data_IF_303774354316
#
_entry.id   IF_303774354316
#
_cell.length_a   1.000
_cell.length_b   1.000
_cell.length_c   1.000
_cell.angle_alpha   90.00
_cell.angle_beta   90.00
_cell.angle_gamma   90.00
#
_symmetry.space_group_name_H-M   'P 1'
#
loop_
_entity.id
_entity.type
_entity.pdbx_description
1 polymer ?
#
# COMPACT_ATOMS: atom_id res chain seq x y z
N UNK A 1 20.75 4.96 -19.77
CA UNK A 1 20.77 5.21 -18.11
C UNK A 1 19.08 5.49 -18.21
N UNK A 2 18.32 5.08 -16.72
CA UNK A 2 17.45 4.73 -16.46
C UNK A 2 15.68 5.04 -16.98
N UNK A 3 16.09 5.50 -18.49
CA UNK A 3 14.98 5.73 -19.00
C UNK A 3 13.34 4.67 -18.44
N UNK A 4 13.83 3.06 -18.31
CA UNK A 4 12.97 2.18 -18.57
C UNK A 4 12.27 2.11 -16.54
N UNK A 5 13.37 2.89 -15.62
CA UNK A 5 12.64 2.95 -14.28
C UNK A 5 11.74 4.15 -14.24
N UNK A 6 12.35 5.29 -15.14
CA UNK A 6 10.99 6.47 -15.45
C UNK A 6 10.04 6.17 -15.71
N UNK A 7 9.91 5.18 -16.60
CA UNK A 7 8.74 4.95 -17.47
C UNK A 7 8.17 4.19 -16.37
N UNK A 8 8.51 3.28 -15.42
CA UNK A 8 8.08 2.76 -14.91
C UNK A 8 7.24 2.96 -13.53
N UNK A 9 8.16 3.99 -12.71
CA UNK A 9 7.64 5.06 -11.94
C UNK A 9 6.13 5.80 -12.11
N UNK A 10 6.47 6.52 -13.55
CA UNK A 10 5.33 7.06 -14.31
C UNK A 10 3.55 6.63 -13.91
N UNK A 11 4.08 4.80 -14.56
CA UNK A 11 2.95 4.01 -14.86
C UNK A 11 2.64 3.43 -13.28
N UNK A 12 3.21 3.14 -12.30
CA UNK A 12 2.73 2.80 -10.91
C UNK A 12 1.78 4.16 -10.68
N UNK A 13 2.39 5.50 -10.76
CA UNK A 13 1.83 6.40 -10.44
C UNK A 13 0.80 6.42 -11.06
N UNK A 14 0.52 6.31 -12.12
CA UNK A 14 -0.32 6.77 -12.97
C UNK A 14 -1.68 5.96 -12.28
N UNK A 15 -1.36 4.24 -12.27
CA UNK A 15 -1.76 3.43 -11.62
C UNK A 15 -3.10 3.51 -10.66
N UNK A 16 -2.03 4.08 -9.40
CA UNK A 16 -2.40 4.75 -7.94
C UNK A 16 -2.89 5.65 -8.02
N UNK A 17 -2.97 6.19 -8.44
CA UNK A 17 -3.95 8.24 -9.19
C UNK A 17 -5.36 7.50 -9.60
N UNK A 18 -5.23 6.46 -10.85
CA UNK A 18 -6.36 6.25 -11.04
C UNK A 18 -6.91 5.28 -10.29
N UNK A 19 -6.50 4.21 -9.50
CA UNK A 19 -6.99 3.66 -8.55
C UNK A 19 -7.48 4.52 -7.47
N UNK A 20 -7.10 5.35 -6.70
CA UNK A 20 -7.65 6.22 -6.09
C UNK A 20 -8.56 6.80 -6.30
N UNK A 21 -8.50 7.13 -7.58
CA UNK A 21 -9.96 7.93 -7.95
C UNK A 21 -11.06 7.09 -8.16
N UNK A 22 -10.95 5.89 -8.87
CA UNK A 22 -11.90 5.19 -8.93
C UNK A 22 -12.71 4.78 -7.44
N UNK A 23 -11.65 4.34 -6.40
CA UNK A 23 -12.18 3.47 -5.45
C UNK A 23 -12.17 5.05 -4.07
N UNK A 24 -12.90 5.75 -4.24
CA UNK A 24 -13.49 6.53 -3.51
C UNK A 24 -14.69 6.51 -3.07
N UNK A 25 -15.36 5.24 -3.04
CA UNK A 25 -16.32 4.67 -2.42
C UNK A 25 -16.22 4.09 -0.71
N UNK A 26 -17.28 4.90 -0.61
CA UNK A 26 -17.43 4.39 1.13
C UNK A 26 -17.52 3.00 1.43
N UNK A 27 -16.61 2.31 2.04
CA UNK A 27 -17.32 1.13 2.75
C UNK A 27 -16.80 0.91 3.69
N UNK A 28 -18.86 0.17 4.30
CA UNK A 28 -18.66 -0.73 5.65
C UNK A 28 -17.26 -1.52 6.28
N UNK A 29 -16.58 -1.11 7.53
CA UNK A 29 -16.02 -2.23 8.17
C UNK A 29 -16.61 -3.10 9.01
N UNK A 30 -17.07 -3.84 9.32
CA UNK A 30 -17.87 -4.21 10.28
C UNK A 30 -17.05 -5.57 11.16
N UNK A 31 -17.12 -4.76 12.40
CA UNK A 31 -16.37 -5.17 14.01
C UNK A 31 -17.51 -5.68 14.13
N UNK A 32 -16.76 -6.45 15.01
CA UNK A 32 -17.35 -7.52 16.05
C UNK A 32 -18.44 -6.44 17.47
N UNK A 33 -19.46 -6.99 17.95
CA UNK A 33 -20.27 -6.07 18.73
C UNK A 33 -21.26 -5.14 17.74
N UNK A 34 -21.33 -5.47 16.41
CA UNK A 34 -22.40 -4.23 15.57
C UNK A 34 -21.67 -3.01 15.33
N UNK A 35 -20.36 -3.00 15.57
CA UNK A 35 -19.55 -1.32 15.72
C UNK A 35 -19.07 -1.76 13.98
N UNK A 36 -19.88 -0.72 13.37
CA UNK A 36 -19.39 -0.26 11.77
C UNK A 36 -18.61 0.87 11.83
N UNK A 37 -17.64 0.93 10.84
CA UNK A 37 -16.62 2.02 10.91
C UNK A 37 -16.34 2.40 8.89
N UNK A 38 -17.23 3.26 8.86
CA UNK A 38 -16.82 3.60 7.21
C UNK A 38 -15.68 4.67 6.97
N UNK A 39 -15.17 3.99 6.41
CA UNK A 39 -13.99 4.50 5.79
C UNK A 39 -13.91 4.59 3.90
N UNK A 40 -13.24 5.39 3.28
CA UNK A 40 -13.17 5.49 1.82
C UNK A 40 -12.25 4.40 1.35
N UNK A 41 -12.77 3.16 0.54
CA UNK A 41 -11.92 1.90 0.25
C UNK A 41 -10.32 2.50 -0.17
N UNK A 42 -10.22 3.56 -0.84
CA UNK A 42 -8.69 4.10 -1.03
C UNK A 42 -7.99 4.00 0.49
N UNK A 43 -8.55 4.37 1.65
CA UNK A 43 -7.93 4.57 3.00
C UNK A 43 -7.33 2.69 3.46
N UNK A 44 -7.75 2.18 3.39
CA UNK A 44 -7.75 0.92 3.22
C UNK A 44 -6.84 0.10 2.43
N UNK A 45 -6.79 0.47 1.12
CA UNK A 45 -5.72 -0.04 -0.03
C UNK A 45 -4.76 0.86 0.87
N UNK A 46 -5.00 1.64 1.03
CA UNK A 46 -3.04 2.77 1.34
C UNK A 46 -2.40 2.31 2.88
N UNK A 47 -3.75 1.64 3.64
CA UNK A 47 -3.13 1.23 5.03
C UNK A 47 -2.14 -0.29 4.92
N UNK A 48 -3.24 -1.09 3.71
CA UNK A 48 -2.57 -2.59 3.14
C UNK A 48 -1.22 -2.33 2.52
N UNK A 49 -0.79 -1.45 1.81
CA UNK A 49 0.21 -0.61 1.18
C UNK A 49 1.56 -0.61 1.81
N UNK A 50 1.17 -0.04 2.98
CA UNK A 50 1.93 0.87 4.27
C UNK A 50 1.95 -0.61 5.03
N UNK A 51 1.68 -1.14 5.49
CA UNK A 51 1.81 -1.91 6.16
C UNK A 51 2.75 -3.30 5.27
N UNK A 52 2.55 -3.47 4.01
CA UNK A 52 3.27 -4.24 3.11
C UNK A 52 4.84 -4.01 3.05
N UNK A 53 4.49 -2.72 2.66
CA UNK A 53 6.17 -2.10 2.57
C UNK A 53 7.26 -1.77 3.90
N UNK A 54 6.49 -1.79 4.94
CA UNK A 54 6.98 -1.82 5.96
C UNK A 54 7.31 -3.58 6.87
N UNK A 55 7.21 -4.22 6.71
CA UNK A 55 6.89 -5.87 6.32
C UNK A 55 8.25 -5.54 5.30
N UNK A 56 7.97 -4.88 4.23
CA UNK A 56 9.17 -6.09 3.00
C UNK A 56 10.56 -4.85 3.60
N UNK A 57 10.37 -3.65 3.65
CA UNK A 57 11.68 -3.00 4.77
C UNK A 57 12.15 -4.04 5.77
N UNK A 58 10.91 -4.55 6.43
CA UNK A 58 11.86 -5.09 7.90
C UNK A 58 12.30 -6.30 7.61
N UNK A 59 11.59 -7.10 6.45
CA UNK A 59 12.60 -8.45 6.06
C UNK A 59 13.78 -8.42 5.45
N UNK A 60 13.29 -6.99 4.84
CA UNK A 60 15.06 -6.99 3.91
C UNK A 60 15.80 -6.22 5.26
N UNK A 61 15.57 -5.54 6.12
CA UNK A 61 16.39 -5.29 7.53
C UNK A 61 16.88 -6.34 8.38
N UNK A 62 16.31 -7.35 8.31
CA UNK A 62 16.88 -8.38 9.31
C UNK A 62 17.47 -9.22 8.33
N UNK A 63 17.19 -9.59 6.67
CA UNK A 63 17.99 -10.12 6.07
C UNK A 63 19.41 -9.57 5.95
N UNK A 64 19.75 -8.31 5.98
CA UNK A 64 21.21 -7.27 5.92
C UNK A 64 21.85 -7.82 7.50
N UNK A 65 21.29 -7.54 8.46
CA UNK A 65 21.27 -8.11 9.74
C UNK A 65 22.10 -8.98 9.80
N UNK A 66 21.70 -10.29 9.12
CA UNK A 66 22.13 -11.20 9.48
C UNK A 66 22.39 -11.67 8.19
N UNK A 67 22.75 -11.26 7.30
CA UNK A 67 24.40 -11.25 6.62
C UNK A 67 25.53 -10.66 7.11
N UNK A 68 24.92 -10.01 8.02
CA UNK A 68 26.53 -9.32 8.16
C UNK A 68 27.54 -10.10 9.45
N UNK A 69 26.57 -11.14 10.45
CA UNK A 69 26.91 -11.35 10.89
C UNK A 69 27.57 -13.04 10.85
#
# INVERSE_FOLDING_TARGET
MRISIWILRIVIFLLLVSFAAKNTEIVSVNYYLGFEWQVPMIIVLLACFVLGTAFGFLACAIKKVKKQS
#
